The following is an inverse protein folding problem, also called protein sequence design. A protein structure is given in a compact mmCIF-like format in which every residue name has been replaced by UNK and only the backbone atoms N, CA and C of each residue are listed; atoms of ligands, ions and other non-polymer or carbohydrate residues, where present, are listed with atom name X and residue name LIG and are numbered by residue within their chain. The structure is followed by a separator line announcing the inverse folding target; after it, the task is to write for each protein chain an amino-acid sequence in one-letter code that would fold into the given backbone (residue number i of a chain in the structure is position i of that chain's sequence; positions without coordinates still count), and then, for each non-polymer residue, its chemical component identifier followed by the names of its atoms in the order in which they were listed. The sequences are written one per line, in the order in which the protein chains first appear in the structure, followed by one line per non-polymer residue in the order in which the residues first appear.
data_IF_427551511742
#
_entry.id   IF_427551511742
#
_cell.length_a   1.000
_cell.length_b   1.000
_cell.length_c   1.000
_cell.angle_alpha   90.00
_cell.angle_beta   90.00
_cell.angle_gamma   90.00
#
_symmetry.space_group_name_H-M   'P 1'
#
loop_
_entity.id
_entity.type
_entity.pdbx_description
1 polymer ?
#
# COMPACT_ATOMS: atom_id res chain seq x y z
N UNK A 1 -18.72 15.69 0.69
CA UNK A 1 -17.30 15.80 0.28
C UNK A 1 -17.14 16.54 -0.75
N UNK A 2 -18.19 16.87 -1.56
CA UNK A 2 -18.43 17.48 -2.97
C UNK A 2 -17.35 18.70 -3.15
N UNK A 3 -18.51 19.68 -2.19
CA UNK A 3 -17.30 21.12 -2.28
C UNK A 3 -16.36 21.43 -1.78
N UNK A 4 -15.12 20.12 -1.45
CA UNK A 4 -14.22 19.94 -1.14
C UNK A 4 -12.99 18.86 -2.31
N UNK A 5 -13.53 18.55 -2.98
CA UNK A 5 -13.44 17.44 -3.67
C UNK A 5 -14.17 16.87 -4.52
N UNK A 6 -14.41 18.04 -5.78
CA UNK A 6 -15.26 17.87 -6.79
C UNK A 6 -14.77 17.05 -7.90
N UNK A 7 -13.76 16.77 -7.90
CA UNK A 7 -13.19 15.94 -8.94
C UNK A 7 -13.08 14.30 -8.31
N UNK A 8 -13.56 13.69 -7.41
CA UNK A 8 -13.98 12.42 -7.02
C UNK A 8 -15.04 12.02 -7.78
N UNK A 9 -16.06 12.48 -8.06
CA UNK A 9 -17.02 12.07 -8.45
C UNK A 9 -16.54 12.17 -10.80
N UNK A 10 -15.79 13.41 -10.43
CA UNK A 10 -15.37 13.73 -12.16
C UNK A 10 -14.73 12.53 -12.69
N UNK A 11 -14.22 11.88 -11.74
CA UNK A 11 -13.38 10.17 -12.23
C UNK A 11 -13.88 9.11 -12.12
N UNK A 12 -15.09 9.58 -11.64
CA UNK A 12 -15.93 7.77 -11.19
C UNK A 12 -15.65 7.52 -9.71
N UNK A 13 -14.89 8.49 -8.57
CA UNK A 13 -14.80 7.93 -7.14
C UNK A 13 -16.41 8.67 -6.62
N UNK A 14 -17.33 7.29 -5.85
CA UNK A 14 -18.22 8.34 -5.15
C UNK A 14 -17.45 8.87 -3.73
N UNK A 15 -17.59 9.77 -3.54
CA UNK A 15 -16.78 10.83 -2.40
C UNK A 15 -17.69 10.71 -0.98
N UNK A 16 -18.63 9.83 -1.31
CA UNK A 16 -19.25 9.67 0.25
C UNK A 16 -19.04 7.84 0.32
N UNK A 17 -18.28 7.04 -0.22
CA UNK A 17 -17.86 5.59 0.12
C UNK A 17 -16.45 5.90 0.20
N UNK A 18 -16.48 4.88 1.13
CA UNK A 18 -14.76 5.18 2.11
C UNK A 18 -14.94 3.58 2.76
N UNK A 19 -13.61 2.64 2.18
CA UNK A 19 -13.30 3.04 0.92
C UNK A 19 -14.28 2.79 -0.41
N UNK A 20 -14.04 3.04 -1.27
CA UNK A 20 -15.17 2.84 -2.48
C UNK A 20 -14.56 1.48 -3.36
N UNK A 21 -15.23 0.76 -4.06
CA UNK A 21 -14.48 -0.49 -4.75
C UNK A 21 -14.21 -0.31 -5.56
N UNK A 22 -12.61 -0.36 -5.92
CA UNK A 22 -11.74 -0.29 -6.96
C UNK A 22 -11.57 -1.02 -7.90
N UNK A 23 -12.36 -2.63 -7.71
CA UNK A 23 -12.67 -4.17 -8.14
C UNK A 23 -11.57 -4.79 -7.27
N UNK A 24 -11.15 -5.89 -8.44
CA UNK A 24 -10.45 -7.24 -8.20
C UNK A 24 -9.25 -6.75 -8.66
N UNK A 25 -7.79 -7.27 -8.34
CA UNK A 25 -6.70 -7.09 -9.37
C UNK A 25 -6.78 -8.56 -10.57
N UNK A 26 -5.82 -7.90 -11.17
CA UNK A 26 -5.65 -9.50 -12.09
C UNK A 26 -4.46 -9.88 -11.84
N UNK A 27 -4.67 -11.81 -11.84
CA UNK A 27 -3.60 -12.50 -11.77
C UNK A 27 -1.76 -11.89 -11.28
N UNK A 28 -1.63 -11.50 -12.31
CA UNK A 28 -0.18 -10.71 -12.84
C UNK A 28 0.08 -10.05 -11.21
N UNK A 29 -0.52 -8.98 -11.14
CA UNK A 29 -0.85 -7.84 -9.98
C UNK A 29 -1.13 -8.82 -8.77
N UNK A 30 -1.64 -9.33 -8.42
CA UNK A 30 -1.99 -10.45 -7.20
C UNK A 30 -0.64 -10.99 -6.81
N UNK A 31 -0.39 -12.07 -7.79
CA UNK A 31 1.40 -12.80 -8.02
C UNK A 31 2.12 -11.52 -7.69
N UNK A 32 2.46 -10.47 -7.94
CA UNK A 32 3.48 -9.70 -7.59
C UNK A 32 2.98 -8.96 -6.16
N UNK A 33 2.16 -8.90 -6.20
CA UNK A 33 2.27 -8.12 -4.69
C UNK A 33 2.48 -9.02 -3.27
N UNK A 34 2.07 -10.13 -3.60
CA UNK A 34 2.49 -11.67 -2.69
C UNK A 34 4.17 -11.41 -2.45
N UNK A 35 4.85 -11.40 -3.84
CA UNK A 35 6.35 -11.46 -3.66
C UNK A 35 6.64 -10.15 -3.38
N UNK A 36 6.32 -9.05 -3.09
CA UNK A 36 6.13 -7.83 -2.46
C UNK A 36 6.51 -8.20 -0.64
N UNK A 37 5.33 -8.79 -0.93
CA UNK A 37 5.17 -8.71 0.91
C UNK A 37 6.42 -9.91 1.58
N UNK A 38 6.91 -11.10 0.26
CA UNK A 38 7.36 -11.94 1.17
C UNK A 38 8.42 -11.88 0.70
N UNK A 39 9.17 -10.57 0.34
CA UNK A 39 10.75 -10.27 -0.27
C UNK A 39 11.18 -8.79 0.46
N UNK A 40 10.07 -8.74 1.34
CA UNK A 40 9.95 -6.89 2.18
C UNK A 40 11.30 -6.78 2.23
N UNK A 41 12.08 -7.37 2.62
CA UNK A 41 13.72 -7.02 3.03
C UNK A 41 14.96 -6.54 2.04
N UNK A 42 14.33 -7.32 0.91
CA UNK A 42 15.35 -7.75 0.14
C UNK A 42 14.91 -5.85 -0.45
N UNK A 43 13.53 -5.58 -0.72
CA UNK A 43 13.02 -4.62 -1.31
C UNK A 43 13.61 -3.44 -0.90
N UNK A 44 13.79 -3.51 0.63
CA UNK A 44 13.60 -2.41 1.66
C UNK A 44 15.48 -2.04 1.25
N UNK A 45 16.02 -2.99 1.10
CA UNK A 45 17.53 -3.12 1.41
C UNK A 45 17.41 -1.90 -0.23
N UNK A 46 17.06 -2.25 -1.20
CA UNK A 46 17.19 -1.77 -2.71
C UNK A 46 16.39 -0.42 -2.88
N UNK A 47 15.40 -0.22 -1.78
CA UNK A 47 15.12 1.21 -1.58
C UNK A 47 16.10 1.94 -1.01
N UNK A 48 16.54 1.58 0.62
CA UNK A 48 17.77 2.50 0.95
C UNK A 48 19.10 2.88 0.06
N UNK A 49 19.31 1.99 -0.69
CA UNK A 49 20.15 1.80 -1.90
C UNK A 49 20.07 2.95 -3.18
N UNK A 50 18.71 3.49 -3.38
CA UNK A 50 18.63 4.37 -4.14
C UNK A 50 17.91 5.09 -3.33
N UNK A 51 17.61 5.46 -2.33
CA UNK A 51 17.03 6.77 -1.97
C UNK A 51 18.58 7.24 -1.34
N UNK A 52 19.45 6.63 -0.72
CA UNK A 52 20.47 6.96 -0.06
C UNK A 52 20.30 7.00 1.46
N UNK A 53 18.95 7.49 1.97
CA UNK A 53 19.09 7.59 3.02
C UNK A 53 17.70 6.89 3.98
N UNK A 54 18.01 5.62 4.94
CA UNK A 54 17.74 4.83 5.45
C UNK A 54 15.91 5.63 6.53
N UNK A 55 16.22 6.94 6.81
CA UNK A 55 15.06 7.03 7.37
C UNK A 55 14.02 7.86 6.80
N UNK A 56 14.01 7.48 5.13
CA UNK A 56 13.26 7.99 4.26
C UNK A 56 13.14 7.10 3.67
N UNK A 57 12.51 5.77 4.34
CA UNK A 57 12.50 4.61 3.80
C UNK A 57 11.63 3.56 4.48
N UNK A 58 10.41 2.91 4.39
CA UNK A 58 9.89 2.46 5.35
C UNK A 58 9.71 0.91 5.12
N UNK A 59 10.07 1.10 6.27
CA UNK A 59 10.89 -0.22 7.32
C UNK A 59 9.56 -1.68 6.91
N UNK A 60 10.58 -3.00 6.43
CA UNK A 60 9.50 -4.13 5.93
C UNK A 60 8.45 -4.59 7.44
N UNK A 61 7.63 -4.85 7.58
CA UNK A 61 6.44 -4.94 7.96
C UNK A 61 7.01 -6.44 8.48
N UNK A 62 7.79 -6.75 9.79
CA UNK A 62 8.59 -8.24 10.11
C UNK A 62 7.09 -9.11 11.06
N UNK A 63 7.13 -9.82 11.10
CA UNK A 63 5.92 -10.80 11.83
C UNK A 63 5.90 -10.23 12.84
N UNK A 64 6.87 -10.03 13.89
CA UNK A 64 7.05 -9.51 15.05
C UNK A 64 6.07 -8.77 15.85
N UNK A 65 5.25 -8.08 14.83
CA UNK A 65 4.40 -7.44 15.21
C UNK A 65 2.96 -7.93 14.71
N UNK A 66 2.58 -8.88 13.86
CA UNK A 66 1.40 -9.50 13.80
C UNK A 66 0.54 -10.10 14.50
N UNK A 67 1.66 -10.58 16.08
CA UNK A 67 1.25 -11.21 16.89
C UNK A 67 0.54 -10.38 18.15
N UNK A 68 0.88 -9.08 17.95
CA UNK A 68 0.38 -8.33 19.68
C UNK A 68 -0.80 -7.20 19.51
N UNK A 69 -1.66 -7.56 18.39
CA UNK A 69 -2.97 -6.73 18.44
C UNK A 69 -4.11 -7.85 18.43
N UNK A 70 -4.03 -9.04 18.78
CA UNK A 70 -5.23 -9.94 18.81
C UNK A 70 -5.79 -9.89 20.41
N UNK A 71 -6.33 -8.37 20.98
CA UNK A 71 -6.92 -8.68 22.36
C UNK A 71 -8.21 -8.16 21.97
#
# INVERSE_FOLDING_TARGET
MDSVAPMLRRLGYDPNANPPNYGKPDELVAKKTEDVHKNGVEWYKKAVQVVNDPERVDKPIVDSEAAAGRD
#
